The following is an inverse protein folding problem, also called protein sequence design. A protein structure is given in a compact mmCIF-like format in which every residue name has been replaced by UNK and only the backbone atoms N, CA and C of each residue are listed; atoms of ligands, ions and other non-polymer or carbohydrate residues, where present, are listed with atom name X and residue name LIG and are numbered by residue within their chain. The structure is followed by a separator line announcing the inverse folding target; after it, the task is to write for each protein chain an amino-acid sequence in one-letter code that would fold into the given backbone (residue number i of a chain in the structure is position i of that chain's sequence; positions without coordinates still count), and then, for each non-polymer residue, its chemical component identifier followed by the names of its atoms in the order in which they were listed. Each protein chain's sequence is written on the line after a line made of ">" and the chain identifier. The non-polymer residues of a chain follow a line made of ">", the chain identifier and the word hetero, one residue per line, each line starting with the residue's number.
data_IF_777135498587
#
_entry.id   IF_777135498587
#
_cell.length_a   1.000
_cell.length_b   1.000
_cell.length_c   1.000
_cell.angle_alpha   90.00
_cell.angle_beta   90.00
_cell.angle_gamma   90.00
#
_symmetry.space_group_name_H-M   'P 1'
#
loop_
_entity.id
_entity.type
_entity.pdbx_description
1 polymer ?
#
# COMPACT_ATOMS: atom_id res chain seq x y z
N UNK A 1 0.69 -8.54 20.40
CA UNK A 1 -1.09 -8.32 19.81
C UNK A 1 -0.86 -7.35 18.47
N UNK A 2 -1.94 -7.56 18.34
CA UNK A 2 -2.02 -6.16 17.10
C UNK A 2 -1.43 -4.91 17.69
N UNK A 3 -2.10 -4.35 18.77
CA UNK A 3 -1.49 -3.14 19.53
C UNK A 3 0.22 -2.87 19.41
N UNK A 4 0.28 -4.09 19.97
CA UNK A 4 2.29 -4.14 20.41
C UNK A 4 2.67 -3.83 18.94
N UNK A 5 2.17 -4.79 17.88
CA UNK A 5 3.02 -4.10 16.09
C UNK A 5 2.71 -2.96 15.89
N UNK A 6 1.75 -2.80 16.20
CA UNK A 6 1.46 -0.74 15.33
C UNK A 6 2.13 0.17 16.60
N UNK A 7 1.95 0.00 17.63
CA UNK A 7 2.93 0.45 18.78
C UNK A 7 4.36 0.31 18.77
N UNK A 8 4.85 -0.37 18.26
CA UNK A 8 6.02 -0.52 18.58
C UNK A 8 7.28 0.11 18.06
N UNK A 9 7.34 1.14 17.53
CA UNK A 9 8.02 2.22 17.05
C UNK A 9 7.97 3.19 17.79
N UNK A 10 6.68 3.81 18.55
CA UNK A 10 6.66 4.52 19.49
C UNK A 10 6.59 4.00 20.67
N UNK A 11 7.07 2.88 21.43
CA UNK A 11 7.23 2.37 22.54
C UNK A 11 8.77 2.53 22.70
N UNK A 12 9.42 2.70 21.40
CA UNK A 12 10.93 3.16 21.55
C UNK A 12 11.29 4.84 21.69
N UNK A 13 10.49 5.54 21.72
CA UNK A 13 10.41 7.26 22.20
C UNK A 13 10.54 7.04 23.66
N UNK A 14 11.46 7.65 24.47
CA UNK A 14 11.16 7.48 25.35
C UNK A 14 10.38 8.56 26.49
N UNK A 15 9.80 9.55 25.38
CA UNK A 15 9.02 10.07 25.86
C UNK A 15 7.33 10.22 25.99
N UNK A 16 7.24 9.06 25.43
CA UNK A 16 5.47 8.61 25.59
C UNK A 16 5.06 8.07 26.62
N UNK A 17 3.66 8.37 27.23
CA UNK A 17 3.54 7.40 28.15
C UNK A 17 2.49 6.31 27.71
N UNK A 18 2.23 4.99 28.17
CA UNK A 18 1.54 4.04 27.74
C UNK A 18 0.43 4.06 27.29
N UNK A 19 -0.23 5.42 28.16
CA UNK A 19 -1.49 5.47 27.29
C UNK A 19 -1.76 6.30 26.31
N UNK A 20 -0.95 7.32 26.06
CA UNK A 20 -0.68 7.52 24.73
C UNK A 20 -0.28 7.09 23.81
N UNK A 21 0.42 6.35 23.85
CA UNK A 21 0.86 4.73 22.73
C UNK A 21 -0.44 4.26 22.60
N UNK A 22 -1.40 4.15 23.80
CA UNK A 22 -2.54 2.91 24.09
C UNK A 22 -3.65 3.80 22.76
N UNK A 23 -3.82 5.29 22.73
CA UNK A 23 -4.80 6.44 22.34
C UNK A 23 -4.22 6.65 20.70
N UNK A 24 -3.37 6.39 20.71
CA UNK A 24 -2.44 6.32 18.60
C UNK A 24 -3.22 5.24 18.67
N UNK A 25 -2.64 4.29 18.68
CA UNK A 25 -3.04 2.83 18.56
C UNK A 25 -4.35 2.96 17.73
N UNK A 26 -5.17 2.71 18.90
CA UNK A 26 -6.66 2.76 18.79
C UNK A 26 -7.11 3.45 17.62
N UNK A 27 -6.69 4.93 17.54
CA UNK A 27 -6.91 5.71 16.54
C UNK A 27 -5.94 5.54 14.94
N UNK A 28 -5.17 4.89 15.20
CA UNK A 28 -4.70 4.70 13.56
C UNK A 28 -5.25 3.17 12.95
N UNK A 29 -5.98 2.20 13.74
CA UNK A 29 -6.63 1.07 13.75
C UNK A 29 -7.96 1.69 13.52
N UNK A 30 -8.70 2.73 13.89
CA UNK A 30 -9.84 3.17 13.29
C UNK A 30 -9.66 3.91 12.33
N UNK A 31 -8.62 4.36 11.55
CA UNK A 31 -8.57 4.66 10.34
C UNK A 31 -8.37 4.41 9.32
N UNK A 32 -7.94 3.23 10.05
CA UNK A 32 -7.97 1.41 8.23
C UNK A 32 -9.16 0.60 9.21
N UNK A 33 -10.33 1.26 9.60
CA UNK A 33 -11.66 0.32 9.69
C UNK A 33 -11.50 -1.08 10.27
N UNK A 34 -10.21 -0.96 11.44
CA UNK A 34 -10.25 -1.80 12.36
C UNK A 34 -10.47 -1.61 13.76
N UNK A 35 -11.78 -2.50 14.07
CA UNK A 35 -12.47 -2.09 15.56
C UNK A 35 -12.20 -3.17 16.19
N UNK A 36 -11.91 -3.11 17.57
CA UNK A 36 -12.08 -3.88 18.78
C UNK A 36 -11.34 -5.32 18.22
N UNK A 37 -9.82 -4.77 17.38
CA UNK A 37 -8.69 -5.90 17.30
C UNK A 37 -7.53 -5.91 17.74
N UNK A 38 -7.29 -4.89 18.51
CA UNK A 38 -6.11 -4.26 19.54
C UNK A 38 -5.16 -5.33 20.77
N UNK A 39 -6.33 -6.42 20.97
CA UNK A 39 -6.13 -7.54 21.83
C UNK A 39 -5.23 -8.67 20.94
N UNK A 40 -5.90 -8.68 19.69
CA UNK A 40 -5.82 -9.99 18.85
C UNK A 40 -4.63 -10.50 18.30
N UNK A 41 -4.01 -11.32 17.94
CA UNK A 41 -2.70 -11.59 17.57
C UNK A 41 -2.93 -11.60 16.10
N UNK A 42 -1.64 -11.26 15.25
CA UNK A 42 -2.14 -11.24 13.63
C UNK A 42 -2.31 -12.52 13.16
N UNK A 43 -2.16 -13.55 13.63
CA UNK A 43 -2.80 -14.70 13.07
C UNK A 43 -4.19 -15.52 13.67
N UNK A 44 -4.75 -14.68 14.37
CA UNK A 44 -6.50 -14.40 14.46
C UNK A 44 -7.26 -13.64 13.42
N UNK A 45 -6.41 -12.52 12.17
CA UNK A 45 -6.81 -12.07 11.46
C UNK A 45 -6.90 -12.43 10.03
N UNK A 46 -7.67 -11.80 8.98
CA UNK A 46 -8.14 -12.21 7.84
C UNK A 46 -6.31 -11.28 7.33
N UNK A 47 -6.32 -12.10 5.92
CA UNK A 47 -5.24 -11.50 5.23
C UNK A 47 -5.46 -10.02 5.02
N UNK A 48 -6.85 -9.81 4.63
CA UNK A 48 -7.38 -7.93 4.43
C UNK A 48 -7.19 -7.46 5.68
N UNK A 49 -7.28 -7.94 6.97
CA UNK A 49 -7.17 -7.24 8.66
C UNK A 49 -5.80 -7.35 8.42
N UNK A 50 -4.57 -8.09 8.48
CA UNK A 50 -3.59 -7.94 8.47
C UNK A 50 -2.61 -7.17 7.25
N UNK A 51 -3.21 -6.64 6.25
CA UNK A 51 -2.53 -6.10 5.90
C UNK A 51 -3.17 -4.38 6.26
N UNK A 52 -4.62 -4.01 6.11
CA UNK A 52 -5.12 -3.12 7.36
C UNK A 52 -3.86 -2.66 8.47
N UNK A 53 -3.83 -3.34 9.32
CA UNK A 53 -2.26 -3.55 9.87
C UNK A 53 -1.70 -3.14 10.00
N UNK A 54 -1.13 -3.27 8.62
CA UNK A 54 0.46 -3.04 8.23
C UNK A 54 0.05 -1.29 7.91
N UNK A 55 -0.64 -1.36 7.21
CA UNK A 55 -1.02 0.62 7.14
C UNK A 55 -0.69 1.05 8.20
N UNK A 56 -1.51 0.69 9.07
CA UNK A 56 -2.27 1.31 10.48
C UNK A 56 -0.29 1.75 11.37
N UNK A 57 0.40 0.96 11.07
CA UNK A 57 2.01 0.73 11.83
C UNK A 57 2.66 1.27 11.05
N UNK A 58 2.38 1.57 9.48
CA UNK A 58 3.19 2.77 8.65
C UNK A 58 2.53 4.20 9.33
N UNK A 59 1.12 4.71 9.15
CA UNK A 59 0.72 5.93 9.72
C UNK A 59 0.68 6.36 10.78
N UNK A 60 1.51 5.52 11.83
CA UNK A 60 1.55 5.81 13.13
C UNK A 60 2.92 6.38 13.31
N UNK A 61 3.89 6.27 12.72
CA UNK A 61 5.16 6.59 12.86
C UNK A 61 4.80 7.88 12.04
N UNK A 62 4.09 8.42 11.08
CA UNK A 62 4.02 9.85 10.25
C UNK A 62 3.60 10.60 11.29
N UNK A 63 2.76 9.97 11.93
CA UNK A 63 2.44 11.04 12.89
C UNK A 63 3.20 12.11 14.28
N UNK A 64 4.94 11.60 14.05
CA UNK A 64 5.53 12.51 14.54
C UNK A 64 7.08 13.15 13.98
N UNK A 65 6.32 13.14 12.56
CA UNK A 65 7.43 13.96 11.92
C UNK A 65 6.75 15.13 12.02
N UNK A 66 8.05 15.82 12.20
CA UNK A 66 7.97 17.73 11.97
C UNK A 66 7.09 18.01 10.61
N UNK A 67 6.57 19.33 10.61
CA UNK A 67 5.84 19.65 9.91
C UNK A 67 6.41 19.93 8.42
N UNK A 68 7.90 20.00 8.39
CA UNK A 68 8.93 20.13 7.32
C UNK A 68 8.97 19.11 6.32
N UNK A 69 8.45 17.90 6.06
CA UNK A 69 8.82 16.77 5.20
C UNK A 69 7.80 15.95 4.86
N UNK A 70 7.41 15.81 4.06
CA UNK A 70 6.63 15.04 3.31
C UNK A 70 6.69 14.04 3.68
N UNK A 71 6.04 12.87 3.45
CA UNK A 71 6.99 11.59 3.70
C UNK A 71 6.28 10.83 2.26
N UNK A 72 7.37 10.12 1.95
CA UNK A 72 7.20 8.86 0.92
C UNK A 72 6.89 7.60 1.42
N UNK A 73 5.58 7.47 0.90
CA UNK A 73 5.14 5.59 1.18
C UNK A 73 5.16 4.59 0.41
N UNK A 74 5.72 4.01 0.69
CA UNK A 74 6.05 2.70 -0.53
C UNK A 74 5.22 1.27 -0.23
N UNK A 75 4.76 0.84 -1.26
CA UNK A 75 3.32 -0.15 -1.37
C UNK A 75 4.15 -1.29 -2.24
N UNK A 76 4.38 -2.36 -1.43
CA UNK A 76 4.58 -3.61 -2.24
C UNK A 76 3.86 -4.75 -2.49
N UNK A 77 3.30 -4.87 -3.10
CA UNK A 77 2.19 -5.85 -3.92
C UNK A 77 0.64 -5.85 -2.84
N UNK A 78 0.53 -4.60 -2.96
CA UNK A 78 -0.82 -4.19 -1.57
C UNK A 78 -1.79 -5.08 -1.49
N UNK A 79 -2.28 -5.27 -2.79
CA UNK A 79 -3.90 -5.98 -3.24
C UNK A 79 -3.47 -7.64 -3.07
N UNK A 80 -2.45 -8.12 -3.33
CA UNK A 80 -1.90 -9.61 -3.65
C UNK A 80 -2.74 -10.34 -2.39
N UNK A 81 -3.34 -11.69 -2.99
CA UNK A 81 -3.61 -12.68 -2.42
C UNK A 81 -4.86 -12.42 -1.80
N UNK A 82 -6.00 -10.90 -1.81
CA UNK A 82 -7.20 -10.81 -1.61
C UNK A 82 -8.53 -10.28 -2.54
N UNK A 83 -9.49 -11.17 -1.73
CA UNK A 83 -10.41 -10.72 -3.09
C UNK A 83 -11.16 -9.35 -3.66
N UNK A 84 -11.25 -8.84 -4.36
CA UNK A 84 -12.18 -8.15 -5.44
C UNK A 84 -12.24 -6.93 -4.24
N UNK A 85 -13.08 -6.56 -3.79
CA UNK A 85 -13.78 -6.16 -2.76
C UNK A 85 -12.65 -5.34 -1.52
N UNK A 86 -12.07 -6.26 -0.91
CA UNK A 86 -10.59 -5.94 0.16
C UNK A 86 -9.40 -5.42 -0.72
N UNK A 87 -9.28 -5.55 -2.49
CA UNK A 87 -8.53 -4.42 -3.06
C UNK A 87 -9.29 -3.66 -2.80
N UNK A 88 -10.43 -3.30 -3.57
CA UNK A 88 -10.95 -1.76 -3.36
C UNK A 88 -10.64 -1.31 -2.11
N UNK A 89 -10.85 -1.81 -0.98
CA UNK A 89 -10.63 -0.83 0.58
C UNK A 89 -9.04 -0.74 0.38
N UNK A 90 -8.25 -1.36 0.10
CA UNK A 90 -7.13 -1.21 -0.20
C UNK A 90 -6.41 -0.40 -0.62
N UNK A 91 -6.73 0.09 -1.94
CA UNK A 91 -6.37 0.47 -2.79
C UNK A 91 -6.93 2.47 -2.44
N UNK A 92 -8.46 2.78 -1.90
CA UNK A 92 -9.10 3.31 -1.30
C UNK A 92 -8.39 4.15 -0.03
N UNK A 93 -7.66 3.47 0.61
CA UNK A 93 -7.20 3.49 1.63
C UNK A 93 -5.73 3.91 1.44
N UNK A 94 -4.84 3.30 0.29
CA UNK A 94 -3.67 3.92 -0.47
C UNK A 94 -4.27 5.51 -0.47
N UNK A 95 -4.67 5.90 -1.42
CA UNK A 95 -5.29 7.19 -1.96
C UNK A 95 -5.50 7.77 -0.34
N UNK A 96 -6.21 7.84 0.37
CA UNK A 96 -6.54 8.38 1.64
C UNK A 96 -4.96 8.58 1.68
N UNK A 97 -4.75 7.71 2.58
CA UNK A 97 -3.17 8.23 3.51
C UNK A 97 -2.38 8.45 2.52
N UNK A 98 -1.91 8.60 0.85
CA UNK A 98 -1.02 9.54 0.55
C UNK A 98 -1.70 11.31 0.54
N UNK A 99 -2.95 11.03 0.38
CA UNK A 99 -3.97 12.57 0.41
C UNK A 99 -3.03 12.92 2.24
N UNK A 100 -3.93 12.78 3.04
CA UNK A 100 -3.18 12.72 4.65
C UNK A 100 -2.16 13.31 4.79
N UNK A 101 -1.27 12.44 4.43
CA UNK A 101 0.37 12.62 4.59
C UNK A 101 0.60 13.75 3.57
N UNK A 102 0.06 14.62 2.73
CA UNK A 102 0.68 15.21 1.93
C UNK A 102 1.63 15.28 1.03
N UNK A 103 2.07 13.75 0.95
CA UNK A 103 3.10 13.02 0.67
C UNK A 103 3.60 12.27 -1.17
N UNK A 104 4.35 11.79 -1.08
CA UNK A 104 4.37 11.07 -2.66
C UNK A 104 4.10 9.35 -2.28
N UNK A 105 3.39 8.58 -2.85
CA UNK A 105 3.48 7.13 -3.03
C UNK A 105 3.86 6.28 -4.27
N UNK A 106 4.22 5.51 -3.36
CA UNK A 106 5.07 4.56 -4.97
C UNK A 106 4.15 2.76 -4.74
N UNK A 107 3.90 2.65 -5.76
CA UNK A 107 2.93 1.48 -5.08
C UNK A 107 3.48 0.63 -6.73
N UNK A 108 4.42 -0.85 -6.00
CA UNK A 108 4.73 -1.90 -6.99
C UNK A 108 3.54 -2.85 -6.82
N UNK A 109 2.98 -3.04 -8.27
CA UNK A 109 1.73 -4.15 -8.47
C UNK A 109 1.84 -4.48 -9.79
N UNK A 110 1.74 -5.96 -9.91
CA UNK A 110 1.19 -6.65 -11.01
C UNK A 110 -0.46 -6.71 -11.42
N UNK A 111 -1.22 -5.80 -10.71
CA UNK A 111 -2.63 -5.90 -10.70
C UNK A 111 -2.86 -4.13 -11.02
N UNK A 112 -3.47 -4.30 -12.71
CA UNK A 112 -4.09 -3.31 -13.75
C UNK A 112 -4.46 -2.20 -13.17
N UNK A 113 -5.69 -3.00 -12.33
CA UNK A 113 -6.75 -2.30 -11.62
C UNK A 113 -6.53 -2.04 -10.44
N UNK A 114 -5.10 -1.92 -9.66
CA UNK A 114 -4.55 -1.00 -8.50
C UNK A 114 -4.14 -0.45 -9.12
N UNK A 115 -3.02 -0.34 -10.41
CA UNK A 115 -2.28 0.23 -10.74
C UNK A 115 -3.42 1.98 -11.31
N UNK A 116 -4.40 1.23 -11.98
CA UNK A 116 -5.56 2.10 -12.40
C UNK A 116 -6.05 3.12 -11.67
N UNK A 117 -6.33 2.99 -10.22
CA UNK A 117 -6.70 3.18 -9.11
C UNK A 117 -6.01 4.07 -8.20
N UNK A 118 -4.62 3.52 -8.19
CA UNK A 118 -3.87 4.13 -7.49
C UNK A 118 -2.67 4.87 -7.68
N UNK A 119 -2.57 4.98 -8.89
CA UNK A 119 -1.16 6.58 -9.44
C UNK A 119 -1.81 6.67 -10.66
N UNK A 120 -1.05 7.61 -10.36
CA UNK A 120 -1.11 9.17 -11.75
C UNK A 120 0.04 8.83 -12.70
N UNK A 121 1.60 8.38 -12.23
CA UNK A 121 2.38 7.85 -13.30
C UNK A 121 2.68 6.72 -12.98
N UNK A 122 2.79 5.86 -14.21
CA UNK A 122 3.26 4.45 -14.03
C UNK A 122 4.72 4.65 -14.86
N UNK A 123 5.80 3.58 -14.28
CA UNK A 123 6.77 3.35 -15.02
C UNK A 123 6.42 1.67 -14.99
N UNK A 124 7.02 1.18 -16.07
CA UNK A 124 6.77 -0.36 -16.31
C UNK A 124 8.39 -0.85 -16.35
N UNK A 125 8.56 -2.03 -15.54
CA UNK A 125 9.97 -2.73 -15.17
C UNK A 125 9.78 -4.10 -15.60
N UNK A 126 10.71 -4.45 -16.79
CA UNK A 126 10.56 -5.94 -17.29
C UNK A 126 12.39 -6.95 -17.05
N UNK A 127 12.63 -7.29 -16.85
CA UNK A 127 13.64 -8.08 -17.22
C UNK A 127 14.88 -7.37 -16.86
N UNK A 128 14.92 -5.96 -15.59
CA UNK A 128 15.63 -5.87 -14.80
C UNK A 128 15.81 -3.97 -15.93
N UNK A 129 14.58 -4.02 -16.73
CA UNK A 129 14.77 -2.52 -17.70
C UNK A 129 13.55 -2.09 -17.65
N UNK A 130 13.72 -0.39 -17.73
CA UNK A 130 12.55 0.38 -18.14
C UNK A 130 11.81 -0.17 -19.71
N UNK A 131 10.82 0.07 -19.56
CA UNK A 131 10.12 -0.13 -20.86
C UNK A 131 9.11 0.86 -21.75
N UNK A 132 8.65 1.46 -20.22
CA UNK A 132 7.55 2.40 -20.38
C UNK A 132 8.01 3.49 -19.22
N UNK A 133 7.48 4.88 -19.83
CA UNK A 133 7.26 5.70 -18.48
C UNK A 133 6.39 6.91 -18.85
N UNK A 134 5.19 6.87 -18.22
CA UNK A 134 4.50 8.45 -17.99
C UNK A 134 3.14 8.28 -17.06
N UNK A 135 1.88 9.35 -18.03
CA UNK A 135 0.75 9.11 -16.96
C UNK A 135 -0.25 8.42 -17.38
N UNK A 136 -1.22 7.60 -16.30
CA UNK A 136 -1.90 6.56 -16.38
C UNK A 136 -2.75 6.67 -17.24
N UNK A 137 -3.55 7.66 -18.06
CA UNK A 137 -4.29 8.48 -19.08
C UNK A 137 -3.45 7.87 -20.48
N UNK A 138 -1.98 7.97 -20.84
CA UNK A 138 -1.36 7.54 -21.37
C UNK A 138 -1.19 5.73 -21.25
N UNK A 139 -0.87 5.59 -20.27
CA UNK A 139 -0.60 3.99 -19.69
C UNK A 139 -1.54 3.25 -20.60
N UNK A 140 -3.07 3.71 -20.29
CA UNK A 140 -4.57 3.09 -20.46
C UNK A 140 -4.73 2.80 -22.44
N UNK A 141 -3.78 3.91 -22.94
CA UNK A 141 -4.09 3.96 -24.48
C UNK A 141 -2.44 3.36 -25.50
N UNK A 142 -1.59 3.46 -24.73
CA UNK A 142 -0.36 2.92 -25.22
C UNK A 142 -0.46 2.08 -26.12
N UNK A 143 -0.10 1.68 -27.00
CA UNK A 143 0.46 0.89 -28.07
C UNK A 143 1.87 0.14 -27.89
N UNK A 144 2.16 0.39 -26.97
CA UNK A 144 3.73 -0.34 -26.43
C UNK A 144 3.65 -1.86 -26.44
N UNK A 145 4.34 -2.21 -26.82
CA UNK A 145 4.12 -4.02 -27.14
C UNK A 145 3.90 -4.29 -25.65
N UNK A 146 5.12 -3.73 -24.52
CA UNK A 146 5.03 -4.56 -23.26
C UNK A 146 3.86 -4.08 -22.43
N UNK A 147 3.73 -2.57 -22.86
CA UNK A 147 1.99 -2.15 -22.16
C UNK A 147 0.98 -3.39 -22.32
N UNK A 148 0.66 -2.92 -24.03
CA UNK A 148 -0.21 -3.55 -24.09
C UNK A 148 -0.23 -4.93 -23.73
N UNK A 149 0.66 -5.93 -23.84
CA UNK A 149 0.48 -7.58 -23.56
C UNK A 149 0.32 -7.20 -21.81
N UNK A 150 0.73 -6.38 -21.18
CA UNK A 150 0.42 -6.33 -19.88
C UNK A 150 -0.94 -6.05 -19.36
N UNK A 151 -1.63 -5.38 -20.26
CA UNK A 151 -2.43 -4.88 -19.88
C UNK A 151 -3.99 -5.92 -20.33
N UNK A 152 -3.68 -6.53 -21.54
CA UNK A 152 -4.89 -7.31 -22.01
C UNK A 152 -4.31 -8.81 -21.41
N UNK A 153 -3.13 -9.00 -20.88
CA UNK A 153 -3.11 -10.92 -20.42
C UNK A 153 -2.41 -11.32 -21.37
N UNK A 154 -2.30 -11.16 -22.35
CA UNK A 154 -1.95 -11.91 -23.65
C UNK A 154 -0.55 -12.41 -23.65
N UNK A 155 -0.55 -13.99 -23.57
CA UNK A 155 0.60 -14.96 -23.65
C UNK A 155 1.72 -14.67 -25.26
N UNK A 156 0.71 -13.95 -26.20
CA UNK A 156 1.88 -13.72 -27.01
C UNK A 156 2.30 -11.98 -27.08
N UNK A 157 3.82 -12.04 -26.61
CA UNK A 157 4.72 -10.33 -26.65
C UNK A 157 5.67 -10.64 -26.36
N UNK A 158 6.08 -10.02 -26.38
CA UNK A 158 7.65 -9.48 -25.54
C UNK A 158 7.69 -10.02 -24.23
N UNK A 159 7.19 -10.16 -23.18
CA UNK A 159 7.30 -10.69 -21.88
C UNK A 159 6.48 -12.04 -22.11
N UNK A 160 7.87 -12.84 -21.99
CA UNK A 160 7.66 -14.56 -21.95
C UNK A 160 7.23 -14.92 -20.54
N UNK A 161 6.40 -15.39 -20.45
CA UNK A 161 6.25 -16.15 -18.59
C UNK A 161 7.86 -17.05 -18.82
N UNK A 162 8.47 -17.07 -17.46
CA UNK A 162 9.49 -18.32 -17.46
C UNK A 162 8.73 -19.65 -17.54
N UNK A 163 9.24 -20.51 -18.38
CA UNK A 163 9.12 -21.70 -18.44
C UNK A 163 8.67 -22.04 -16.68
N UNK A 164 7.96 -22.70 -16.89
CA UNK A 164 7.36 -23.48 -15.34
C UNK A 164 8.14 -25.13 -15.54
#
# INVERSE_FOLDING_TARGET
>A
TVKENVGFLLKKQKNLSEEIIQERVIKCLAQVGLFDVAEKFPGQLSGGMQKRVSFARALISDSQRQEESSPLLLYDEPTAGLDPIACTRIEDLIIKTTQVASGCSIVVSHVFSTIERTSNRVIMLYGGKFHWDGSIEEFKQSENSYVKQFRTGNLQGPMQPEEL
#
